data_IF_294468716972
#
_entry.id   IF_294468716972
#
_cell.length_a   1.000
_cell.length_b   1.000
_cell.length_c   1.000
_cell.angle_alpha   90.00
_cell.angle_beta   90.00
_cell.angle_gamma   90.00
#
_symmetry.space_group_name_H-M   'P 1'
#
loop_
_entity.id
_entity.type
_entity.pdbx_description
1 polymer ?
#
# COMPACT_ATOMS: atom_id res chain seq x y z
N UNK A 1 4.83 -15.24 9.46
CA UNK A 1 3.43 -16.36 9.22
C UNK A 1 2.14 -15.59 9.85
N UNK A 2 2.30 -14.54 10.40
CA UNK A 2 1.16 -14.11 10.97
C UNK A 2 0.57 -13.14 10.52
N UNK A 3 0.76 -12.74 8.81
CA UNK A 3 0.29 -11.53 8.71
C UNK A 3 -1.27 -11.42 8.81
N UNK A 4 -2.05 -12.60 8.76
CA UNK A 4 -3.77 -12.58 8.24
C UNK A 4 -3.96 -12.06 10.01
N UNK A 5 -3.25 -12.06 11.31
CA UNK A 5 -3.88 -11.18 12.52
C UNK A 5 -3.83 -9.80 11.79
N UNK A 6 -2.74 -9.18 11.13
CA UNK A 6 -2.91 -7.70 10.38
C UNK A 6 -4.26 -7.62 9.65
N UNK A 7 -4.49 -8.35 8.89
CA UNK A 7 -5.26 -8.73 7.66
C UNK A 7 -6.96 -8.63 8.61
N UNK A 8 -6.70 -9.75 9.55
CA UNK A 8 -8.06 -9.67 10.22
C UNK A 8 -8.43 -8.50 11.36
N UNK A 9 -7.09 -8.31 11.88
CA UNK A 9 -7.28 -6.83 12.86
C UNK A 9 -8.08 -5.46 11.21
N UNK A 10 -7.27 -5.54 10.43
CA UNK A 10 -8.02 -4.22 9.43
C UNK A 10 -8.99 -4.43 9.27
N UNK A 11 -9.47 -5.66 8.86
CA UNK A 11 -10.89 -5.97 8.03
C UNK A 11 -11.88 -5.71 9.48
N UNK A 12 -11.59 -6.60 10.19
CA UNK A 12 -12.76 -5.75 11.59
C UNK A 12 -12.91 -4.89 12.41
N UNK A 13 -11.93 -3.85 11.69
CA UNK A 13 -12.18 -2.31 12.16
C UNK A 13 -12.37 -1.20 10.87
N UNK A 14 -12.61 -2.37 10.19
CA UNK A 14 -12.93 -1.70 8.37
C UNK A 14 -12.32 -0.97 7.91
N UNK A 15 -10.74 -1.19 8.16
CA UNK A 15 -9.68 0.10 7.61
C UNK A 15 -9.54 -1.06 6.10
N UNK A 16 -9.75 -0.18 5.38
CA UNK A 16 -9.46 -0.24 3.80
C UNK A 16 -8.04 -0.46 3.80
N UNK A 17 -7.50 -1.55 2.75
CA UNK A 17 -6.26 -2.24 2.85
C UNK A 17 -5.90 -2.66 1.61
N UNK A 18 -4.91 -3.13 1.19
CA UNK A 18 -3.71 -3.65 0.04
C UNK A 18 -3.02 -4.73 0.64
N UNK A 19 -3.02 -5.51 -0.07
CA UNK A 19 -1.82 -6.88 0.02
C UNK A 19 -1.30 -6.80 -1.36
N UNK A 20 -0.30 -6.95 -1.07
CA UNK A 20 1.04 -7.22 -2.42
C UNK A 20 2.00 -8.30 -1.96
N UNK A 21 1.83 -9.73 -2.58
CA UNK A 21 2.86 -10.26 -2.52
C UNK A 21 3.91 -10.18 -4.05
N UNK A 22 5.31 -10.84 -3.52
CA UNK A 22 6.15 -10.88 -4.42
C UNK A 22 7.21 -11.98 -3.74
N UNK A 23 7.67 -12.36 -4.31
CA UNK A 23 9.37 -13.61 -4.44
C UNK A 23 10.05 -12.09 -4.07
N UNK A 24 10.99 -12.66 -3.26
CA UNK A 24 12.32 -11.92 -2.60
C UNK A 24 13.20 -12.85 -2.25
N UNK A 25 14.01 -11.89 -1.57
CA UNK A 25 15.07 -12.30 -0.13
C UNK A 25 14.14 -12.00 1.45
N UNK A 26 14.66 -12.78 2.33
CA UNK A 26 13.78 -12.23 3.78
C UNK A 26 14.58 -10.68 3.86
N UNK A 27 13.87 -10.30 4.80
CA UNK A 27 14.24 -8.78 5.33
C UNK A 27 15.36 -9.11 6.04
N UNK A 28 15.70 -10.33 6.93
CA UNK A 28 16.84 -10.39 7.08
C UNK A 28 18.43 -10.56 6.07
N UNK A 29 19.05 -9.43 6.40
CA UNK A 29 20.09 -9.29 5.49
C UNK A 29 21.42 -10.83 5.44
N UNK A 30 21.34 -11.50 6.67
CA UNK A 30 22.04 -12.31 6.58
C UNK A 30 21.36 -13.78 6.06
N UNK A 31 20.16 -13.74 6.02
CA UNK A 31 19.47 -14.82 5.42
C UNK A 31 19.50 -14.63 3.77
N UNK A 32 19.62 -15.54 2.99
CA UNK A 32 19.47 -16.19 1.65
C UNK A 32 19.04 -17.04 1.17
N UNK A 33 17.72 -17.12 2.17
CA UNK A 33 16.41 -17.80 2.00
C UNK A 33 15.60 -17.09 0.95
N UNK A 34 15.50 -17.83 -0.25
CA UNK A 34 14.23 -17.06 -0.82
C UNK A 34 12.90 -17.43 0.17
N UNK A 35 12.14 -15.78 -0.12
CA UNK A 35 11.14 -15.70 0.77
C UNK A 35 9.93 -15.35 0.09
N UNK A 36 8.67 -15.43 0.72
CA UNK A 36 7.51 -14.43 -0.31
C UNK A 36 7.64 -13.44 0.73
N UNK A 37 7.78 -12.00 0.24
CA UNK A 37 7.24 -10.57 0.55
C UNK A 37 6.08 -10.43 0.59
N UNK A 38 5.01 -9.76 1.88
CA UNK A 38 3.88 -9.72 2.14
C UNK A 38 4.01 -8.23 2.54
N UNK A 39 3.58 -7.18 2.15
CA UNK A 39 3.12 -5.92 2.01
C UNK A 39 1.73 -5.77 2.13
N UNK A 40 1.51 -4.93 3.43
CA UNK A 40 -0.01 -4.78 3.80
C UNK A 40 0.15 -2.96 3.99
N UNK A 41 -0.71 -2.40 3.15
CA UNK A 41 -0.81 -0.85 2.87
C UNK A 41 -1.95 -0.85 3.39
N UNK A 42 -2.61 -0.25 4.83
CA UNK A 42 -3.66 0.10 5.03
C UNK A 42 -3.47 1.94 4.57
N UNK A 43 -5.09 2.28 3.99
CA UNK A 43 -4.99 3.01 3.34
C UNK A 43 -6.28 4.00 3.51
N UNK A 44 -6.85 5.26 2.67
CA UNK A 44 -7.61 5.95 2.90
C UNK A 44 -9.00 5.36 2.15
N UNK A 45 -10.12 4.93 2.79
CA UNK A 45 -11.12 4.54 1.88
C UNK A 45 -11.93 5.08 0.94
N UNK A 46 -11.68 4.66 -0.40
CA UNK A 46 -11.88 5.44 -1.39
C UNK A 46 -13.51 5.19 -1.79
N UNK A 47 -14.50 5.97 -2.09
CA UNK A 47 -15.85 5.86 -2.28
C UNK A 47 -16.40 6.61 -3.22
N UNK A 48 -16.25 5.91 -4.74
CA UNK A 48 -16.34 6.95 -5.80
C UNK A 48 -16.06 6.10 -7.35
N UNK A 49 -16.09 7.07 -8.09
CA UNK A 49 -15.61 6.97 -9.83
C UNK A 49 -14.07 7.52 -9.96
N UNK A 50 -12.92 7.12 -9.65
CA UNK A 50 -11.83 8.01 -9.94
C UNK A 50 -11.41 8.55 -11.05
N UNK A 51 -12.07 10.15 -11.53
CA UNK A 51 -11.66 10.79 -12.53
C UNK A 51 -10.11 11.07 -13.03
N UNK A 52 -10.16 10.90 -13.37
CA UNK A 52 -9.19 11.81 -14.54
C UNK A 52 -7.54 11.26 -13.83
N UNK A 53 -7.01 10.43 -13.20
CA UNK A 53 -6.06 10.49 -12.69
C UNK A 53 -5.42 9.68 -13.76
N UNK A 54 -4.10 10.25 -14.10
CA UNK A 54 -3.11 9.54 -15.26
C UNK A 54 -3.13 7.99 -14.99
N UNK A 55 -2.99 7.28 -13.39
CA UNK A 55 -2.98 6.01 -12.60
C UNK A 55 -4.35 6.09 -11.63
N UNK A 56 -4.74 4.87 -10.96
CA UNK A 56 -5.48 4.48 -10.17
C UNK A 56 -4.73 4.15 -9.05
N UNK A 57 -4.45 4.70 -7.88
CA UNK A 57 -3.86 4.14 -6.85
C UNK A 57 -4.67 3.10 -6.30
N UNK A 58 -4.35 1.42 -6.95
CA UNK A 58 -5.00 0.19 -6.18
C UNK A 58 -3.90 -0.57 -5.44
N UNK A 59 -3.18 -1.35 -6.24
CA UNK A 59 -2.01 -2.40 -4.78
C UNK A 59 -0.38 -2.29 -5.91
N UNK A 60 -0.45 -2.10 -7.22
CA UNK A 60 0.57 -2.50 -7.93
C UNK A 60 1.44 -1.19 -7.87
N UNK A 61 0.51 0.25 -8.13
CA UNK A 61 0.95 1.86 -7.95
C UNK A 61 1.99 1.65 -6.36
N UNK A 62 1.43 1.26 -5.32
CA UNK A 62 2.39 1.28 -4.08
C UNK A 62 3.53 0.20 -3.71
N UNK A 63 3.48 -0.11 -4.94
CA UNK A 63 4.80 -1.43 -5.21
C UNK A 63 5.80 -1.00 -6.36
N UNK A 64 5.17 0.79 -6.94
CA UNK A 64 5.78 1.57 -7.80
C UNK A 64 5.57 1.45 -9.43
N UNK A 65 4.83 0.50 -9.98
CA UNK A 65 4.06 -0.09 -10.98
C UNK A 65 2.96 1.22 -11.28
N UNK A 66 3.11 2.39 -12.51
CA UNK A 66 2.88 3.33 -12.98
C UNK A 66 1.62 2.68 -14.31
N UNK A 67 0.99 1.98 -14.29
CA UNK A 67 -0.27 1.80 -15.60
C UNK A 67 -0.77 3.01 -16.13
N UNK A 68 -0.10 3.48 -16.97
CA UNK A 68 -0.50 5.30 -17.22
C UNK A 68 -1.47 4.99 -18.45
N UNK A 69 -2.76 5.59 -18.53
CA UNK A 69 -3.50 4.98 -19.76
C UNK A 69 -3.64 5.89 -20.87
N UNK A 70 -3.31 7.37 -21.14
CA UNK A 70 -3.05 8.24 -21.90
C UNK A 70 -1.83 8.54 -21.99
N UNK A 71 -0.79 8.67 -23.79
CA UNK A 71 -0.35 9.21 -23.53
C UNK A 71 0.61 10.60 -23.33
N UNK A 72 -0.32 10.95 -23.40
CA UNK A 72 -0.10 12.72 -22.93
C UNK A 72 0.51 12.93 -21.22
N UNK A 73 -0.43 12.05 -20.43
CA UNK A 73 0.07 11.96 -19.22
C UNK A 73 1.05 11.28 -19.27
N UNK A 74 1.68 10.38 -19.93
CA UNK A 74 2.90 9.30 -19.99
C UNK A 74 4.02 10.56 -20.31
N UNK A 75 4.08 11.78 -20.85
CA UNK A 75 5.14 12.04 -21.25
C UNK A 75 5.00 13.42 -20.41
N UNK A 76 3.93 13.64 -19.73
CA UNK A 76 4.17 14.83 -18.55
C UNK A 76 4.15 14.38 -17.47
N UNK A 77 3.96 13.38 -16.99
CA UNK A 77 4.42 12.93 -15.13
C UNK A 77 5.58 13.08 -14.89
N UNK A 78 5.66 13.56 -13.56
CA UNK A 78 6.80 14.00 -12.92
C UNK A 78 6.28 13.15 -11.46
N UNK A 79 7.91 12.86 -11.14
CA UNK A 79 7.64 12.11 -9.72
C UNK A 79 7.10 12.60 -8.56
N UNK A 80 7.14 14.23 -8.54
CA UNK A 80 6.45 14.94 -7.40
C UNK A 80 4.71 14.32 -7.97
N UNK A 81 4.58 15.27 -9.07
CA UNK A 81 2.59 14.33 -9.32
C UNK A 81 2.47 13.13 -9.19
N UNK A 82 3.44 12.04 -9.42
CA UNK A 82 3.48 10.47 -9.23
C UNK A 82 3.03 10.41 -7.21
N UNK A 83 3.91 11.04 -6.72
CA UNK A 83 4.26 10.98 -5.12
C UNK A 83 2.54 11.98 -4.18
N UNK A 84 2.13 12.75 -5.12
CA UNK A 84 0.93 13.58 -4.76
C UNK A 84 -0.41 12.35 -4.71
N UNK A 85 -0.17 12.06 -6.02
CA UNK A 85 -1.14 10.95 -6.34
C UNK A 85 -1.09 9.86 -5.33
N UNK A 86 0.13 9.22 -4.80
CA UNK A 86 0.32 7.98 -4.41
C UNK A 86 -0.17 8.89 -3.02
N UNK A 87 0.10 9.82 -2.16
CA UNK A 87 0.09 10.43 -0.82
C UNK A 87 -1.64 10.22 -0.61
N UNK A 88 -2.61 10.60 -1.92
CA UNK A 88 -3.85 11.29 -1.91
C UNK A 88 -4.76 9.94 -1.60
N UNK A 89 -4.05 8.66 -1.61
CA UNK A 89 -4.16 6.89 -0.83
C UNK A 89 -4.26 7.22 0.37
N UNK A 90 -2.67 7.92 1.10
CA UNK A 90 -2.59 7.20 2.33
C UNK A 90 -3.84 7.99 3.19
N UNK A 91 -3.44 7.20 4.58
CA UNK A 91 -3.79 7.15 5.61
C UNK A 91 -3.75 8.63 6.29
N UNK A 92 -4.35 9.48 7.09
CA UNK A 92 -3.93 10.70 7.97
C UNK A 92 -2.57 10.23 8.61
N UNK A 93 -1.43 10.91 9.29
CA UNK A 93 -0.70 10.80 10.16
C UNK A 93 -1.10 9.73 11.46
N UNK A 94 -1.70 10.63 12.28
CA UNK A 94 -2.91 10.25 13.46
C UNK A 94 -3.29 9.03 13.26
N UNK A 95 -4.06 8.87 12.16
CA UNK A 95 -4.52 7.28 12.25
C UNK A 95 -4.18 6.38 11.70
N UNK A 96 -2.83 6.27 11.17
CA UNK A 96 -1.37 5.58 10.64
C UNK A 96 -1.47 5.48 12.14
N UNK A 97 -0.54 6.00 12.98
CA UNK A 97 0.20 6.18 14.52
C UNK A 97 -0.82 5.19 14.90
N UNK A 98 -1.95 5.30 15.38
CA UNK A 98 -3.07 4.37 16.33
C UNK A 98 -3.22 2.92 15.56
N UNK A 99 -3.66 2.95 14.32
CA UNK A 99 -3.35 1.36 14.00
C UNK A 99 -2.20 0.86 14.07
N UNK A 100 -0.76 1.30 13.78
CA UNK A 100 0.38 0.78 14.29
C UNK A 100 0.37 0.43 15.79
N UNK A 101 0.17 1.54 16.41
CA UNK A 101 0.28 0.94 17.55
C UNK A 101 -0.76 -0.11 18.02
N UNK A 102 -2.02 -0.32 17.50
CA UNK A 102 -3.05 -1.44 17.90
C UNK A 102 -2.60 -2.56 17.32
N UNK A 103 -2.15 -3.11 16.26
CA UNK A 103 -1.76 -3.79 15.52
C UNK A 103 0.07 -4.73 15.95
N UNK A 104 1.00 -3.44 16.69
CA UNK A 104 2.30 -3.92 17.21
C UNK A 104 1.48 -5.18 18.35
N UNK A 105 0.83 -4.80 19.62
CA UNK A 105 0.32 -5.30 20.34
C UNK A 105 -0.43 -6.58 19.80
N UNK A 106 -0.52 -6.83 18.78
CA UNK A 106 -1.08 -8.41 18.47
C UNK A 106 -0.23 -9.13 18.59
N UNK A 107 1.15 -8.88 18.48
CA UNK A 107 2.42 -9.66 18.64
C UNK A 107 3.35 -9.71 20.02
N UNK A 108 3.16 -8.36 20.95
CA UNK A 108 3.11 -8.35 22.45
C UNK A 108 2.81 -9.73 23.37
#
# INVERSE_FOLDING_TARGET
RDIHKVADYLSEHEVAHNMFLTYGKSFDSQSTEPTIRVFLWPRKKFIGIKEEAAFNVAVVELGGHLPIKVEELYGSLTEESIEETIRSACLEDQEYLSIKQDVTKLFS
#
